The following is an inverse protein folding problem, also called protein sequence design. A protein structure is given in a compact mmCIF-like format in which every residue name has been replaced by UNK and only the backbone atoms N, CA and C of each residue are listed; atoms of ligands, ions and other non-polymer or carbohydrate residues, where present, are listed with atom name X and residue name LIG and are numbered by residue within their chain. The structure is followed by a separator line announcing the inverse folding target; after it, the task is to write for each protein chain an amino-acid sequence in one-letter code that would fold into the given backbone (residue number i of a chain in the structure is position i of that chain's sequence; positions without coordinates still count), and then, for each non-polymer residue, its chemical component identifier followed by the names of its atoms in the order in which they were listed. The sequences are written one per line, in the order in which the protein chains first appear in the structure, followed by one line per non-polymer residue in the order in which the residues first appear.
data_IF_609095852507
#
_entry.id   IF_609095852507
#
_cell.length_a   1.000
_cell.length_b   1.000
_cell.length_c   1.000
_cell.angle_alpha   90.00
_cell.angle_beta   90.00
_cell.angle_gamma   90.00
#
_symmetry.space_group_name_H-M   'P 1'
#
loop_
_entity.id
_entity.type
_entity.pdbx_description
1 polymer ?
#
# COMPACT_ATOMS: atom_id res chain seq x y z
N UNK A 1 5.46 -13.50 0.58
CA UNK A 1 4.05 -13.25 0.80
C UNK A 1 3.20 -13.31 2.00
N UNK A 2 3.11 -12.13 2.95
CA UNK A 2 2.52 -12.47 4.17
C UNK A 2 0.93 -12.49 3.85
N UNK A 3 0.39 -13.70 3.93
CA UNK A 3 -1.26 -13.73 3.52
C UNK A 3 -1.68 -12.97 4.70
N UNK A 4 -2.71 -12.20 3.88
CA UNK A 4 -3.95 -11.15 5.09
C UNK A 4 -4.58 -12.29 5.78
N UNK A 5 -5.21 -13.40 4.78
CA UNK A 5 -5.66 -14.29 6.02
C UNK A 5 -4.44 -15.67 5.88
N UNK A 6 -4.70 -16.14 7.36
CA UNK A 6 -4.11 -16.31 8.27
C UNK A 6 -4.53 -18.33 8.02
N UNK A 7 -5.57 -18.35 7.52
CA UNK A 7 -6.14 -19.73 6.75
C UNK A 7 -4.91 -21.02 6.71
N UNK A 8 -4.23 -21.16 6.25
CA UNK A 8 -2.60 -21.86 6.20
C UNK A 8 -2.70 -22.22 7.01
N UNK A 9 -2.66 -21.59 8.13
CA UNK A 9 -1.96 -21.63 9.69
C UNK A 9 -3.06 -22.29 10.49
N UNK A 10 -4.26 -21.57 10.77
CA UNK A 10 -5.82 -22.45 10.97
C UNK A 10 -5.79 -23.51 10.63
N UNK A 11 -5.41 -23.97 9.33
CA UNK A 11 -5.65 -25.00 8.78
C UNK A 11 -4.73 -26.42 9.39
N UNK A 12 -3.30 -25.74 9.71
CA UNK A 12 -2.69 -26.39 10.28
C UNK A 12 -2.46 -26.74 11.79
N UNK A 13 -2.88 -25.77 12.67
CA UNK A 13 -3.21 -26.04 14.00
C UNK A 13 -4.51 -26.75 14.28
N UNK A 14 -5.20 -27.28 13.82
CA UNK A 14 -6.66 -27.81 13.52
C UNK A 14 -6.22 -29.20 12.63
N UNK A 15 -4.93 -29.48 12.57
CA UNK A 15 -4.72 -30.57 11.76
C UNK A 15 -5.76 -30.93 10.54
N UNK A 16 -5.73 -30.03 9.92
CA UNK A 16 -6.37 -30.46 8.57
C UNK A 16 -5.91 -29.91 7.37
N UNK A 17 -6.06 -30.30 6.27
CA UNK A 17 -5.98 -29.63 4.78
C UNK A 17 -6.45 -28.61 3.88
N UNK A 18 -6.26 -28.04 2.70
CA UNK A 18 -7.00 -27.16 2.07
C UNK A 18 -7.93 -28.32 1.50
N UNK A 19 -7.25 -29.40 0.67
CA UNK A 19 -8.51 -30.37 0.89
C UNK A 19 -10.00 -30.27 1.57
N UNK A 20 -9.42 -30.62 2.54
CA UNK A 20 -10.67 -31.22 4.07
C UNK A 20 -11.74 -29.45 3.84
N UNK A 21 -10.92 -29.14 3.59
CA UNK A 21 -11.74 -27.59 4.00
C UNK A 21 -12.67 -27.46 2.65
N UNK A 22 -11.78 -27.51 1.59
CA UNK A 22 -12.74 -27.66 0.05
C UNK A 22 -13.94 -28.43 0.18
N UNK A 23 -13.40 -29.80 0.51
CA UNK A 23 -14.41 -30.79 0.98
C UNK A 23 -16.14 -30.38 1.76
N UNK A 24 -15.16 -29.65 2.97
CA UNK A 24 -16.60 -29.51 4.10
C UNK A 24 -16.99 -28.21 3.08
N UNK A 25 -16.44 -27.09 2.40
CA UNK A 25 -17.38 -26.15 1.74
C UNK A 25 -17.78 -26.40 0.20
N UNK A 26 -17.59 -27.72 -0.14
CA UNK A 26 -18.24 -28.28 -1.45
C UNK A 26 -18.03 -27.82 -2.52
N UNK A 27 -16.47 -27.51 -2.48
CA UNK A 27 -16.00 -27.05 -3.76
C UNK A 27 -14.80 -27.48 -3.95
N UNK A 28 -13.63 -27.34 -5.12
CA UNK A 28 -12.53 -27.94 -5.99
C UNK A 28 -11.32 -27.63 -4.78
N UNK A 29 -10.73 -28.28 -4.28
CA UNK A 29 -9.39 -27.72 -3.53
C UNK A 29 -8.51 -26.48 -4.59
N UNK A 30 -8.69 -27.09 -5.63
CA UNK A 30 -8.06 -25.69 -6.86
C UNK A 30 -8.37 -24.78 -6.77
N UNK A 31 -9.98 -24.56 -7.10
CA UNK A 31 -10.70 -23.40 -6.66
C UNK A 31 -10.52 -23.02 -5.25
N UNK A 32 -10.97 -23.40 -4.54
CA UNK A 32 -10.42 -23.09 -2.80
C UNK A 32 -9.08 -22.45 -2.52
N UNK A 33 -7.65 -22.92 -3.16
CA UNK A 33 -6.79 -22.17 -3.10
C UNK A 33 -6.80 -21.31 -4.10
N UNK A 34 -7.10 -20.95 -5.34
CA UNK A 34 -7.45 -20.04 -6.31
C UNK A 34 -8.07 -18.71 -5.31
N UNK A 35 -9.34 -19.05 -4.60
CA UNK A 35 -10.03 -18.36 -3.97
C UNK A 35 -9.67 -17.28 -2.54
N UNK A 36 -8.54 -18.56 -2.17
CA UNK A 36 -7.66 -17.92 -0.84
C UNK A 36 -6.31 -17.22 -1.36
N UNK A 37 -5.68 -17.53 -2.47
CA UNK A 37 -4.79 -16.34 -2.94
C UNK A 37 -5.04 -15.48 -3.83
N UNK A 38 -6.26 -15.11 -4.12
CA UNK A 38 -7.16 -14.49 -5.00
C UNK A 38 -7.89 -13.05 -4.59
N UNK A 39 -7.90 -12.89 -3.50
CA UNK A 39 -8.76 -12.28 -2.48
C UNK A 39 -10.05 -12.70 -2.20
N UNK A 40 -10.48 -13.57 -1.73
CA UNK A 40 -11.86 -14.03 -1.32
C UNK A 40 -12.87 -12.92 -1.08
N UNK A 41 -14.28 -13.12 -1.62
CA UNK A 41 -15.36 -12.18 -1.23
C UNK A 41 -15.53 -12.47 1.14
N UNK A 42 -16.17 -11.16 0.71
CA UNK A 42 -16.54 -10.87 2.15
C UNK A 42 -17.37 -12.52 2.45
N UNK A 43 -18.05 -12.81 1.88
CA UNK A 43 -19.89 -13.93 1.70
C UNK A 43 -17.83 -15.22 1.69
N UNK A 44 -17.21 -15.00 0.92
CA UNK A 44 -16.38 -16.32 1.10
C UNK A 44 -15.90 -16.66 2.39
N UNK A 45 -14.95 -15.19 2.81
CA UNK A 45 -14.40 -15.74 3.93
C UNK A 45 -15.44 -15.88 5.15
N UNK A 46 -16.83 -15.37 5.20
CA UNK A 46 -17.61 -15.97 6.28
C UNK A 46 -17.93 -17.04 6.37
N UNK A 47 -17.94 -17.92 5.23
CA UNK A 47 -18.07 -19.53 4.95
C UNK A 47 -16.87 -20.09 5.09
N UNK A 48 -15.66 -19.82 5.25
CA UNK A 48 -14.33 -20.65 5.36
C UNK A 48 -14.72 -20.55 7.13
N UNK A 49 -14.31 -19.46 7.53
CA UNK A 49 -14.60 -18.91 8.81
C UNK A 49 -15.34 -20.19 9.50
N UNK A 50 -16.81 -20.55 9.26
CA UNK A 50 -17.92 -20.81 9.67
C UNK A 50 -17.56 -22.21 9.92
N UNK A 51 -16.94 -22.90 8.07
CA UNK A 51 -16.47 -24.08 7.83
C UNK A 51 -15.05 -24.81 8.80
N UNK A 52 -14.11 -23.73 9.24
CA UNK A 52 -13.30 -23.92 9.75
C UNK A 52 -13.43 -23.92 11.53
N UNK A 53 -14.82 -23.35 12.11
CA UNK A 53 -15.22 -23.27 13.11
C UNK A 53 -13.96 -22.26 14.35
N UNK A 54 -14.22 -21.10 13.42
CA UNK A 54 -13.39 -19.81 13.92
C UNK A 54 -13.74 -18.90 13.64
N UNK A 55 -14.33 -17.78 14.82
CA UNK A 55 -14.19 -16.11 14.33
C UNK A 55 -13.57 -15.65 13.61
N UNK A 56 -14.87 -14.80 12.64
CA UNK A 56 -14.25 -14.30 11.39
C UNK A 56 -12.74 -13.45 11.26
N UNK A 57 -12.89 -12.75 12.57
CA UNK A 57 -11.33 -12.17 12.72
C UNK A 57 -10.23 -13.10 13.06
N UNK A 58 -10.58 -14.05 13.12
CA UNK A 58 -9.24 -14.77 13.37
C UNK A 58 -9.10 -15.51 12.15
N UNK A 59 -9.61 -15.31 11.11
CA UNK A 59 -9.09 -15.23 9.49
C UNK A 59 -7.77 -14.96 9.32
N UNK A 60 -7.69 -13.28 9.54
CA UNK A 60 -7.01 -12.83 9.33
C UNK A 60 -5.41 -12.15 10.81
N UNK A 61 -4.37 -12.12 9.99
CA UNK A 61 -3.02 -11.73 10.41
C UNK A 61 -3.14 -10.71 11.84
N UNK A 62 -3.73 -11.16 12.96
CA UNK A 62 -3.16 -10.63 14.30
C UNK A 62 -2.02 -11.63 14.62
N UNK A 63 -0.51 -10.71 14.42
CA UNK A 63 0.10 -11.32 15.35
C UNK A 63 0.21 -10.75 16.68
N UNK A 64 -0.07 -11.86 17.67
CA UNK A 64 -0.19 -10.68 19.24
C UNK A 64 1.04 -11.15 19.93
N UNK A 65 2.33 -11.07 19.99
CA UNK A 65 3.09 -11.25 20.97
C UNK A 65 2.97 -10.18 22.62
N UNK A 66 3.90 -11.01 23.60
CA UNK A 66 3.86 -10.35 24.42
C UNK A 66 3.34 -8.87 24.90
N UNK A 67 4.16 -7.76 23.91
CA UNK A 67 4.09 -6.81 24.17
C UNK A 67 3.70 -5.86 23.03
N UNK A 68 3.39 -6.43 21.81
CA UNK A 68 2.34 -5.83 20.68
C UNK A 68 1.80 -6.83 20.19
N UNK A 69 0.74 -5.98 19.37
CA UNK A 69 -0.19 -6.67 18.44
C UNK A 69 -0.37 -5.75 17.11
N UNK A 70 -0.64 -6.36 16.02
CA UNK A 70 -0.58 -6.09 14.80
C UNK A 70 -2.03 -6.38 14.27
N UNK A 71 -2.76 -5.61 13.54
CA UNK A 71 -4.24 -6.09 12.55
C UNK A 71 -4.38 -5.56 11.35
N UNK A 72 -4.02 -7.00 10.86
CA UNK A 72 -4.30 -5.76 8.88
C UNK A 72 -5.85 -6.30 8.45
N UNK A 73 -6.00 -5.39 7.72
CA UNK A 73 -7.63 -5.51 7.54
C UNK A 73 -8.09 -4.92 6.08
N UNK A 74 -9.13 -4.90 5.69
CA UNK A 74 -9.72 -4.14 4.46
C UNK A 74 -9.29 -3.07 4.45
N UNK A 75 -9.41 -2.04 5.95
CA UNK A 75 -9.88 -0.52 5.64
C UNK A 75 -8.84 -0.29 6.23
N UNK A 76 -7.68 -0.79 7.12
CA UNK A 76 -6.31 -0.38 7.73
C UNK A 76 -5.38 -1.44 8.18
N UNK A 77 -4.40 -0.84 8.54
CA UNK A 77 -3.28 -1.65 8.90
C UNK A 77 -2.68 -1.20 10.35
N UNK A 78 -3.42 -1.83 11.86
CA UNK A 78 -3.51 -1.08 12.98
C UNK A 78 -2.06 -1.83 13.58
N UNK A 79 -1.23 -1.16 14.07
CA UNK A 79 -0.30 -1.66 15.07
C UNK A 79 -0.38 -0.70 16.49
N UNK A 80 0.17 -1.67 17.60
CA UNK A 80 -0.32 -1.43 19.12
C UNK A 80 1.28 -1.87 19.24
N UNK A 81 2.75 -1.33 20.58
CA UNK A 81 3.03 -2.31 21.02
C UNK A 81 3.00 -1.31 22.49
N UNK A 82 3.15 -2.44 23.48
CA UNK A 82 2.96 -2.11 24.90
C UNK A 82 3.08 -3.52 25.81
N UNK A 83 4.40 -2.19 26.82
CA UNK A 83 4.64 -2.58 27.95
C UNK A 83 4.74 -2.11 28.84
N UNK A 84 5.93 -2.09 30.42
CA UNK A 84 5.36 -1.55 31.64
C UNK A 84 6.01 -0.60 31.56
N UNK A 85 6.91 -0.03 30.42
CA UNK A 85 7.10 1.46 30.25
C UNK A 85 6.65 2.47 28.76
N UNK A 86 6.74 1.85 28.09
CA UNK A 86 6.21 2.64 26.71
C UNK A 86 4.87 1.50 26.39
N UNK A 87 4.07 2.95 25.45
CA UNK A 87 2.52 2.68 24.70
C UNK A 87 3.15 2.96 23.49
N UNK A 88 2.94 2.64 22.27
CA UNK A 88 3.01 2.83 20.71
C UNK A 88 1.65 2.19 20.72
N UNK A 89 0.92 3.15 19.48
CA UNK A 89 -0.75 3.21 19.30
C UNK A 89 -0.38 3.85 17.71
N UNK A 90 -0.86 2.99 16.57
CA UNK A 90 -0.91 3.81 15.31
C UNK A 90 -1.36 2.93 14.48
N UNK A 91 -1.18 3.66 13.35
CA UNK A 91 -1.53 2.54 11.89
C UNK A 91 -0.26 2.97 10.79
N UNK A 92 -0.31 1.63 10.17
CA UNK A 92 0.89 1.43 9.63
C UNK A 92 0.24 1.75 7.82
N UNK A 93 0.89 1.30 6.83
CA UNK A 93 0.76 2.04 5.40
C UNK A 93 -0.21 0.78 5.12
N UNK A 94 -1.67 1.15 4.47
CA UNK A 94 -2.79 0.68 3.55
C UNK A 94 -3.07 1.33 2.60
N UNK A 95 -3.55 0.27 1.61
CA UNK A 95 -3.61 0.03 0.44
C UNK A 95 -4.77 1.82 0.28
N UNK A 96 -6.18 1.36 0.76
CA UNK A 96 -6.65 2.33 0.65
C UNK A 96 -7.31 3.52 1.54
N UNK A 97 -6.42 4.10 2.34
CA UNK A 97 -6.50 4.86 3.25
C UNK A 97 -5.17 5.82 3.73
N UNK A 98 -4.11 4.97 4.45
CA UNK A 98 -2.66 6.14 4.87
C UNK A 98 -2.09 5.17 4.00
N UNK A 99 -1.13 5.76 3.07
CA UNK A 99 -0.04 4.70 2.38
C UNK A 99 1.33 5.33 3.43
N UNK A 100 1.04 6.35 4.19
CA UNK A 100 2.69 6.59 5.20
C UNK A 100 2.77 6.94 6.48
N UNK A 101 1.73 6.10 7.16
CA UNK A 101 1.57 5.33 8.71
C UNK A 101 1.32 6.57 9.29
N UNK A 102 1.13 6.24 11.08
CA UNK A 102 1.17 7.46 11.96
C UNK A 102 1.28 6.43 13.03
N UNK A 103 1.55 6.98 14.33
CA UNK A 103 1.68 6.81 15.39
C UNK A 103 1.26 7.84 16.57
N UNK A 104 0.95 7.40 17.50
CA UNK A 104 1.28 7.93 19.24
C UNK A 104 1.87 7.39 19.97
N UNK A 105 3.14 7.67 20.45
CA UNK A 105 3.87 7.23 21.70
C UNK A 105 4.05 7.60 22.64
N UNK A 106 3.76 6.98 24.02
CA UNK A 106 3.52 7.53 25.23
C UNK A 106 4.49 6.94 26.26
N UNK A 107 5.69 7.72 26.84
CA UNK A 107 6.19 7.28 27.91
C UNK A 107 5.23 7.11 29.28
N UNK A 108 5.40 6.27 29.50
CA UNK A 108 3.83 5.73 30.74
C UNK A 108 4.35 6.56 32.11
N UNK A 109 5.68 6.49 32.25
CA UNK A 109 6.14 7.11 33.86
C UNK A 109 6.09 8.82 33.68
N UNK A 110 6.19 9.60 32.00
CA UNK A 110 6.60 10.95 32.09
C UNK A 110 5.29 11.94 31.90
N UNK A 111 4.00 11.27 31.52
CA UNK A 111 2.29 12.00 31.44
C UNK A 111 2.76 12.91 30.16
N UNK A 112 3.14 12.41 29.24
CA UNK A 112 3.38 12.87 27.72
C UNK A 112 3.26 11.88 26.79
N UNK A 113 2.82 12.50 25.32
CA UNK A 113 2.71 11.41 24.10
C UNK A 113 3.92 12.61 23.10
N UNK A 114 4.41 11.92 22.46
CA UNK A 114 5.00 12.18 21.18
C UNK A 114 4.16 11.60 19.86
N UNK A 115 3.43 12.70 18.95
CA UNK A 115 2.64 12.35 18.30
C UNK A 115 3.51 12.92 16.97
N UNK A 116 4.33 12.53 16.23
CA UNK A 116 4.37 12.86 14.81
C UNK A 116 3.76 13.19 13.77
N UNK A 117 4.22 14.23 12.79
CA UNK A 117 3.65 14.71 11.91
C UNK A 117 3.98 13.52 10.43
N UNK A 118 3.45 13.63 9.36
CA UNK A 118 3.59 13.11 8.08
C UNK A 118 5.22 13.01 7.91
N UNK A 119 5.63 14.23 7.51
CA UNK A 119 7.16 14.66 7.37
C UNK A 119 7.86 13.82 8.22
N UNK A 120 7.70 13.49 9.82
CA UNK A 120 8.69 13.44 10.70
C UNK A 120 8.67 11.63 10.86
N UNK A 121 7.09 10.84 10.67
CA UNK A 121 7.12 9.77 10.18
C UNK A 121 8.14 9.26 9.50
N UNK A 122 7.81 10.01 7.99
CA UNK A 122 9.02 10.12 6.82
C UNK A 122 10.64 9.72 7.20
N UNK A 123 11.18 11.03 7.96
CA UNK A 123 12.23 10.98 8.21
C UNK A 123 12.59 9.91 9.12
N UNK A 124 11.33 9.47 10.00
CA UNK A 124 11.71 8.37 10.58
C UNK A 124 12.21 6.63 10.24
N UNK A 125 11.27 6.71 9.01
CA UNK A 125 11.15 5.45 7.94
C UNK A 125 12.40 5.44 7.13
N UNK A 126 13.21 6.53 6.77
CA UNK A 126 13.59 6.70 5.85
C UNK A 126 15.21 6.90 6.21
N UNK A 127 15.49 6.63 7.57
CA UNK A 127 16.55 7.09 8.54
C UNK A 127 17.29 5.90 7.79
N UNK A 128 18.69 6.50 7.63
CA UNK A 128 20.03 5.37 7.44
C UNK A 128 20.39 5.06 9.18
N UNK A 129 20.52 5.96 9.77
CA UNK A 129 20.91 5.69 11.22
C UNK A 129 19.62 4.77 11.82
N UNK A 130 20.44 3.73 12.67
CA UNK A 130 20.02 2.92 13.79
C UNK A 130 18.80 4.25 14.53
N UNK A 131 17.70 3.21 15.78
CA UNK A 131 16.79 4.01 16.09
C UNK A 131 17.34 4.62 17.29
N UNK A 132 18.68 3.79 17.84
CA UNK A 132 19.49 4.03 18.72
C UNK A 132 19.74 5.53 18.60
N UNK A 133 20.62 5.77 17.57
CA UNK A 133 21.35 6.43 17.05
C UNK A 133 20.95 7.95 16.68
N UNK A 134 20.07 7.68 15.88
CA UNK A 134 18.47 8.61 15.51
C UNK A 134 17.87 9.75 16.84
N UNK A 135 18.07 8.53 17.52
CA UNK A 135 17.38 9.55 19.16
C UNK A 135 18.45 10.06 20.33
N UNK A 136 19.53 9.80 20.23
CA UNK A 136 20.68 10.20 21.10
C UNK A 136 20.91 11.00 20.91
N UNK A 137 21.06 11.79 22.40
CA UNK A 137 21.59 13.37 22.14
C UNK A 137 22.33 13.41 23.76
N UNK A 138 22.86 12.63 24.35
CA UNK A 138 23.89 12.65 25.19
C UNK A 138 23.18 12.11 26.78
N UNK A 139 24.06 11.95 27.96
CA UNK A 139 23.61 11.80 29.20
C UNK A 139 23.10 12.57 30.11
N UNK A 140 22.18 12.14 30.98
CA UNK A 140 21.39 13.51 31.96
C UNK A 140 21.67 12.41 33.08
N UNK A 141 22.89 12.62 33.69
CA UNK A 141 23.11 12.06 34.90
C UNK A 141 23.35 10.54 34.33
N UNK A 142 22.50 9.49 35.19
CA UNK A 142 22.70 8.14 35.05
C UNK A 142 21.67 7.56 33.46
N UNK A 143 20.93 8.80 33.39
CA UNK A 143 19.95 8.35 32.12
C UNK A 143 20.02 8.94 30.94
N UNK A 144 19.74 8.34 29.87
CA UNK A 144 20.37 8.45 28.19
C UNK A 144 19.14 9.64 28.03
N UNK A 145 19.94 10.92 27.60
CA UNK A 145 18.91 12.41 26.94
C UNK A 145 18.61 11.65 25.43
N UNK A 146 17.74 11.59 25.27
CA UNK A 146 17.31 11.70 24.17
C UNK A 146 16.03 12.83 23.39
N UNK A 147 16.22 12.77 22.24
CA UNK A 147 15.34 13.34 21.13
C UNK A 147 14.81 13.06 20.26
N UNK A 148 12.86 12.90 20.02
CA UNK A 148 12.40 12.03 19.02
C UNK A 148 11.18 13.45 18.33
N UNK A 149 12.09 14.13 17.35
CA UNK A 149 11.44 15.11 16.30
C UNK A 149 11.58 16.52 17.44
N UNK A 150 10.46 16.87 17.93
CA UNK A 150 10.99 18.27 18.90
C UNK A 150 10.60 17.92 20.30
N UNK A 151 10.25 16.50 20.64
CA UNK A 151 10.56 16.17 22.28
C UNK A 151 11.77 15.72 22.65
N UNK A 152 12.46 16.69 23.72
CA UNK A 152 13.19 16.02 24.32
C UNK A 152 13.35 15.14 25.63
N UNK A 153 13.65 14.39 26.32
CA UNK A 153 13.60 13.50 27.31
C UNK A 153 14.56 12.57 27.54
N UNK A 154 15.00 12.74 29.15
CA UNK A 154 15.84 11.86 29.53
C UNK A 154 15.11 10.02 29.57
N UNK A 155 15.66 9.21 29.46
CA UNK A 155 15.16 8.31 29.98
C UNK A 155 15.93 7.09 30.64
N UNK A 156 15.49 6.43 31.77
CA UNK A 156 16.00 5.54 32.21
C UNK A 156 16.58 4.06 31.54
N UNK A 157 17.34 3.56 32.19
CA UNK A 157 18.15 1.73 30.96
C UNK A 157 17.06 1.24 30.35
N UNK A 158 16.11 0.89 31.28
CA UNK A 158 15.01 0.11 31.46
C UNK A 158 13.77 0.65 30.17
N UNK A 159 13.32 2.08 30.30
CA UNK A 159 12.61 2.96 29.32
C UNK A 159 13.07 2.84 27.89
N UNK A 160 14.63 3.80 27.57
CA UNK A 160 15.34 3.28 26.58
C UNK A 160 15.36 2.27 25.50
N UNK A 161 15.51 1.17 26.32
CA UNK A 161 15.17 -0.30 25.49
C UNK A 161 14.28 -0.45 25.38
N UNK A 162 12.73 -0.24 25.94
CA UNK A 162 11.53 -0.29 25.91
C UNK A 162 11.33 0.76 24.65
N UNK A 163 11.36 1.66 24.59
CA UNK A 163 11.41 2.88 23.06
C UNK A 163 12.23 2.63 22.23
N UNK A 164 12.98 2.24 22.33
CA UNK A 164 13.85 1.81 21.22
C UNK A 164 13.45 0.55 20.27
N UNK A 165 12.90 -0.51 21.44
CA UNK A 165 12.18 -1.57 20.55
C UNK A 165 10.20 -1.16 20.12
N UNK A 166 9.75 0.01 20.56
CA UNK A 166 9.01 0.45 20.04
C UNK A 166 8.73 0.81 18.71
N UNK A 167 9.81 1.45 18.53
CA UNK A 167 9.78 2.23 17.21
C UNK A 167 10.71 0.75 15.92
N UNK A 168 11.48 0.18 16.56
CA UNK A 168 11.79 -0.79 15.53
C UNK A 168 10.86 -1.70 15.27
N UNK A 169 9.96 -1.60 16.02
CA UNK A 169 8.89 -2.96 15.43
C UNK A 169 7.85 -1.93 14.85
N UNK A 170 7.72 -1.09 14.74
CA UNK A 170 7.03 -0.10 14.39
C UNK A 170 7.34 0.15 12.68
N UNK A 171 8.94 0.75 12.16
CA UNK A 171 9.59 0.47 10.83
C UNK A 171 9.48 -0.21 10.93
N UNK A 172 9.93 -1.45 11.25
CA UNK A 172 9.72 -3.22 10.67
C UNK A 172 8.66 -3.60 9.99
N UNK A 173 7.52 -3.63 10.94
CA UNK A 173 5.93 -3.95 9.77
C UNK A 173 5.53 -2.36 9.32
N UNK A 174 6.48 -1.11 8.97
CA UNK A 174 5.75 -0.87 8.31
C UNK A 174 6.50 -0.38 6.89
N UNK A 175 7.52 -1.34 6.74
CA UNK A 175 8.39 -1.09 5.92
C UNK A 175 7.68 -3.02 5.17
N UNK A 176 7.65 -3.86 6.00
CA UNK A 176 6.50 -4.90 5.36
C UNK A 176 5.42 -4.70 4.92
N UNK A 177 4.60 -3.90 5.29
CA UNK A 177 3.03 -3.26 4.20
C UNK A 177 3.52 -1.93 3.22
N UNK A 178 4.49 -1.18 3.33
CA UNK A 178 4.89 -0.47 2.19
C UNK A 178 5.40 -1.21 1.07
N UNK A 179 6.11 -2.73 1.43
CA UNK A 179 6.51 -2.89 0.40
C UNK A 179 5.47 -4.56 -0.59
N UNK A 180 4.58 -4.78 0.47
CA UNK A 180 3.45 -5.30 -0.04
C UNK A 180 2.70 -4.53 -1.09
N UNK A 181 2.08 -3.16 0.05
CA UNK A 181 1.65 -1.99 -1.19
C UNK A 181 2.06 -2.23 -2.51
N UNK A 182 3.62 -1.78 -2.54
CA UNK A 182 4.43 -2.00 -3.84
C UNK A 182 3.91 -2.80 -4.33
N UNK A 183 3.99 -3.80 -4.42
CA UNK A 183 3.89 -5.37 -5.05
C UNK A 183 2.39 -5.35 -5.69
N UNK A 184 1.55 -4.76 -4.82
CA UNK A 184 0.50 -4.79 -5.57
C UNK A 184 -0.04 -3.60 -6.46
N UNK A 185 0.45 -2.39 -6.41
CA UNK A 185 0.71 -1.53 -7.32
C UNK A 185 1.90 -1.32 -8.26
N UNK A 186 2.30 -2.61 -8.22
CA UNK A 186 3.43 -2.49 -9.53
C UNK A 186 4.41 -1.65 -9.42
N UNK A 187 4.91 -1.09 -8.61
CA UNK A 187 5.44 0.52 -8.50
C UNK A 187 7.16 -0.08 -7.65
N UNK A 188 7.52 -0.97 -7.68
CA UNK A 188 9.07 -1.72 -7.09
C UNK A 188 10.12 -0.50 -8.08
N UNK A 189 9.73 -0.93 -9.69
CA UNK A 189 11.17 0.04 -10.79
C UNK A 189 10.53 1.43 -10.67
N UNK A 190 9.15 2.02 -10.30
CA UNK A 190 9.07 3.51 -10.46
C UNK A 190 9.35 3.77 -9.17
N UNK A 191 9.97 5.22 -9.57
CA UNK A 191 10.05 6.51 -8.61
C UNK A 191 8.87 7.15 -8.12
N UNK A 192 8.45 7.38 -6.90
CA UNK A 192 7.24 8.06 -6.40
C UNK A 192 7.41 9.80 -6.77
N UNK A 193 7.09 10.27 -7.59
CA UNK A 193 7.34 11.51 -7.39
C UNK A 193 6.12 12.13 -6.71
N UNK A 194 6.64 12.54 -5.37
CA UNK A 194 6.25 13.59 -4.09
C UNK A 194 5.55 12.86 -3.29
N UNK A 195 6.03 13.18 -2.27
CA UNK A 195 4.71 12.34 -0.87
C UNK A 195 3.28 12.52 -1.30
N UNK A 196 3.53 14.19 -1.41
CA UNK A 196 1.92 14.81 -1.71
C UNK A 196 0.82 14.28 -2.85
N UNK A 197 1.36 13.86 -3.79
CA UNK A 197 1.18 13.27 -5.22
C UNK A 197 1.19 12.09 -5.34
N UNK A 198 0.45 11.23 -5.82
CA UNK A 198 -0.22 9.76 -5.92
C UNK A 198 0.83 9.31 -7.90
N UNK A 199 1.86 10.19 -7.59
CA UNK A 199 2.51 9.69 -9.09
C UNK A 199 3.63 9.24 -8.83
N UNK A 200 3.47 7.80 -9.61
CA UNK A 200 5.00 7.10 -10.15
C UNK A 200 5.73 7.06 -11.36
N UNK A 201 6.68 8.22 -11.20
CA UNK A 201 7.88 7.82 -12.74
C UNK A 201 7.96 6.68 -14.16
N UNK A 202 7.14 6.90 -14.52
CA UNK A 202 7.25 5.85 -15.61
C UNK A 202 7.93 5.46 -16.37
N UNK A 203 8.73 6.49 -17.33
CA UNK A 203 9.91 7.68 -17.86
C UNK A 203 9.48 8.35 -18.90
N UNK A 204 10.56 8.55 -19.28
CA UNK A 204 10.56 9.45 -20.56
C UNK A 204 10.38 9.13 -22.01
N UNK A 205 9.24 10.13 -22.78
CA UNK A 205 9.29 9.47 -23.97
C UNK A 205 9.81 11.16 -24.63
N UNK A 206 9.02 11.17 -26.11
CA UNK A 206 9.19 12.05 -26.79
C UNK A 206 7.98 13.36 -27.00
N UNK A 207 8.08 13.76 -26.64
CA UNK A 207 6.87 15.16 -26.48
C UNK A 207 5.97 14.84 -28.06
N UNK A 208 6.68 14.65 -29.13
CA UNK A 208 5.64 14.30 -30.29
C UNK A 208 5.08 12.89 -29.82
N UNK A 209 5.28 11.99 -29.26
CA UNK A 209 4.59 10.70 -29.08
C UNK A 209 4.04 11.01 -27.99
N UNK A 210 3.91 11.90 -26.95
CA UNK A 210 2.53 12.15 -26.14
C UNK A 210 1.55 13.19 -26.45
N UNK A 211 1.81 13.64 -27.63
CA UNK A 211 0.76 15.16 -28.60
C UNK A 211 0.04 13.61 -29.39
N UNK A 212 0.49 12.89 -30.02
CA UNK A 212 -0.03 11.78 -30.77
C UNK A 212 -0.84 10.55 -29.89
N UNK A 213 -0.50 10.39 -28.35
CA UNK A 213 -1.08 9.91 -27.35
C UNK A 213 -2.87 10.57 -27.58
N UNK A 214 -2.64 12.02 -27.07
CA UNK A 214 -3.51 12.75 -26.36
C UNK A 214 -4.18 12.66 -27.90
N UNK A 215 -3.85 12.86 -29.55
CA UNK A 215 -4.88 12.70 -30.80
C UNK A 215 -5.72 11.31 -30.38
N UNK A 216 -4.99 10.47 -30.21
CA UNK A 216 -5.44 9.00 -30.04
C UNK A 216 -6.34 9.06 -28.66
N UNK A 217 -6.55 9.35 -27.97
CA UNK A 217 -7.80 9.75 -26.53
C UNK A 217 -9.10 10.00 -27.76
N UNK A 218 -8.81 11.60 -28.19
CA UNK A 218 -10.00 11.78 -29.00
C UNK A 218 -10.67 11.00 -30.33
N UNK A 219 -9.75 10.05 -30.83
CA UNK A 219 -10.24 8.31 -31.92
C UNK A 219 -10.97 8.03 -30.99
N UNK A 220 -10.61 7.51 -30.16
CA UNK A 220 -11.22 6.47 -29.30
C UNK A 220 -12.43 7.18 -28.18
N UNK A 221 -12.25 8.56 -28.18
CA UNK A 221 -13.50 9.01 -26.95
C UNK A 221 -14.28 8.24 -26.23
N UNK A 222 -14.91 8.42 -25.62
CA UNK A 222 -16.20 7.27 -24.42
C UNK A 222 -17.55 7.89 -25.62
N UNK A 223 -17.83 8.62 -26.43
CA UNK A 223 -18.76 9.01 -26.75
C UNK A 223 -18.28 8.39 -28.73
N UNK A 224 -17.35 8.23 -28.71
CA UNK A 224 -16.60 7.98 -30.53
C UNK A 224 -17.22 6.80 -30.52
N UNK A 225 -18.18 6.36 -32.00
CA UNK A 225 -18.75 5.21 -32.41
C UNK A 225 -17.54 4.07 -32.84
N UNK A 226 -16.30 4.87 -32.81
CA UNK A 226 -15.40 3.69 -32.59
C UNK A 226 -15.18 2.40 -31.87
N UNK A 227 -15.22 1.09 -31.98
CA UNK A 227 -14.91 0.28 -31.19
C UNK A 227 -14.47 -0.62 -30.95
N UNK A 228 -13.52 -1.03 -31.56
CA UNK A 228 -12.32 -1.81 -32.06
C UNK A 228 -10.72 -1.08 -31.31
N UNK A 229 -11.21 -0.95 -29.91
CA UNK A 229 -10.23 -0.40 -29.16
C UNK A 229 -10.92 0.03 -27.75
N UNK A 230 -10.24 0.36 -26.70
CA UNK A 230 -10.49 0.62 -25.62
C UNK A 230 -10.93 2.15 -26.10
N UNK A 231 -11.86 2.68 -24.51
CA UNK A 231 -12.04 3.82 -24.62
C UNK A 231 -11.68 4.37 -23.46
N UNK A 232 -11.51 5.70 -24.03
CA UNK A 232 -10.45 6.85 -23.26
C UNK A 232 -11.84 8.32 -22.83
N UNK A 233 -10.94 9.15 -21.89
CA UNK A 233 -11.57 10.30 -21.62
C UNK A 233 -10.39 11.66 -22.55
N UNK A 234 -11.30 11.87 -23.59
CA UNK A 234 -10.52 12.99 -24.40
C UNK A 234 -10.64 14.20 -23.56
N UNK A 235 -9.73 14.36 -22.57
CA UNK A 235 -9.83 16.32 -21.66
C UNK A 235 -8.46 17.09 -22.16
N UNK A 236 -7.56 16.61 -23.26
CA UNK A 236 -6.51 17.42 -23.93
C UNK A 236 -5.28 16.88 -23.25
N UNK A 237 -5.27 16.60 -22.09
CA UNK A 237 -4.13 16.84 -20.85
C UNK A 237 -3.64 15.48 -20.55
N UNK A 238 -4.12 14.70 -19.98
CA UNK A 238 -4.46 12.86 -19.81
C UNK A 238 -4.46 11.89 -20.64
N UNK A 239 -3.75 11.06 -20.94
CA UNK A 239 -4.33 9.91 -21.20
C UNK A 239 -5.16 8.76 -19.93
N UNK A 240 -6.13 9.10 -20.09
CA UNK A 240 -7.19 8.57 -19.22
C UNK A 240 -8.58 7.24 -19.81
N UNK A 241 -7.67 6.20 -19.33
CA UNK A 241 -8.59 5.12 -20.17
C UNK A 241 -9.84 4.27 -19.11
N UNK A 242 -10.74 3.90 -19.91
CA UNK A 242 -12.17 3.10 -18.88
C UNK A 242 -12.36 2.40 -19.17
N UNK A 243 -12.41 1.12 -17.79
CA UNK A 243 -13.15 -0.27 -17.75
C UNK A 243 -14.95 -0.37 -17.71
N UNK A 244 -15.24 -0.68 -19.41
CA UNK A 244 -16.78 -0.22 -19.36
C UNK A 244 -17.85 -1.37 -18.71
N UNK A 245 -17.19 -2.23 -17.86
CA UNK A 245 -17.60 -2.92 -17.25
C UNK A 245 -17.78 -3.04 -15.32
N UNK A 246 -17.20 -2.07 -15.17
CA UNK A 246 -17.19 -1.30 -13.78
C UNK A 246 -18.85 -0.28 -13.98
N UNK A 247 -19.58 -1.02 -13.43
CA UNK A 247 -21.14 -0.09 -13.25
C UNK A 247 -21.04 1.37 -12.36
N UNK A 248 -20.09 1.34 -11.11
CA UNK A 248 -20.51 2.05 -10.05
C UNK A 248 -19.60 2.68 -10.16
N UNK A 249 -19.46 4.10 -9.77
CA UNK A 249 -18.81 5.06 -10.44
C UNK A 249 -17.16 4.95 -10.47
N UNK A 250 -16.42 5.93 -11.26
CA UNK A 250 -15.30 6.08 -11.07
C UNK A 250 -14.68 4.54 -11.99
N UNK A 251 -14.58 4.37 -12.69
CA UNK A 251 -14.44 3.02 -13.60
C UNK A 251 -13.14 3.65 -14.45
N UNK A 252 -12.18 3.94 -14.12
CA UNK A 252 -10.68 4.30 -14.44
C UNK A 252 -9.43 3.22 -14.44
N UNK A 253 -9.60 2.81 -15.49
CA UNK A 253 -8.44 1.60 -15.77
C UNK A 253 -6.96 1.82 -16.23
N UNK A 254 -6.90 3.22 -16.21
CA UNK A 254 -5.62 3.94 -16.32
C UNK A 254 -5.63 5.69 -16.60
N UNK A 255 -4.54 5.45 -15.89
CA UNK A 255 -4.49 7.13 -15.99
C UNK A 255 -3.02 7.26 -15.76
N UNK A 256 -2.66 8.42 -17.08
CA UNK A 256 -1.54 8.78 -17.40
C UNK A 256 -1.13 10.60 -17.78
N UNK A 257 -0.37 11.20 -16.56
CA UNK A 257 0.00 12.37 -16.61
C UNK A 257 1.68 12.65 -16.92
N UNK A 258 1.57 13.99 -17.79
CA UNK A 258 2.85 14.14 -17.66
C UNK A 258 3.27 14.84 -15.96
N UNK A 259 4.40 14.70 -15.70
CA UNK A 259 5.22 15.47 -14.56
C UNK A 259 5.81 16.73 -15.22
N UNK A 260 5.21 17.72 -15.11
CA UNK A 260 5.85 19.10 -16.01
C UNK A 260 7.29 19.44 -15.44
N UNK A 261 7.76 19.67 -14.27
CA UNK A 261 8.87 19.93 -13.40
C UNK A 261 9.98 18.92 -13.94
N UNK A 262 9.51 17.67 -14.65
CA UNK A 262 11.04 16.81 -14.84
C UNK A 262 10.55 16.64 -16.52
N UNK A 263 9.87 17.39 -16.75
CA UNK A 263 9.60 17.11 -18.53
C UNK A 263 10.53 18.49 -19.12
N UNK A 264 10.81 18.57 -20.19
CA UNK A 264 11.57 19.12 -20.75
C UNK A 264 10.63 19.89 -22.68
N UNK A 265 11.27 20.81 -23.34
CA UNK A 265 10.81 20.87 -24.36
C UNK A 265 10.78 19.66 -25.28
N UNK A 266 11.86 18.78 -26.04
CA UNK A 266 11.39 17.83 -26.34
C UNK A 266 11.09 16.55 -25.50
N UNK A 267 10.82 16.32 -24.53
CA UNK A 267 10.98 15.36 -23.69
C UNK A 267 9.92 15.67 -22.51
N UNK A 268 9.30 14.18 -22.43
CA UNK A 268 7.66 14.70 -21.14
C UNK A 268 8.53 13.04 -19.98
N UNK A 269 8.17 13.43 -19.15
CA UNK A 269 8.21 12.41 -18.08
C UNK A 269 6.84 11.97 -17.67
N UNK A 270 6.50 10.71 -18.10
CA UNK A 270 5.51 10.73 -17.86
C UNK A 270 4.92 9.96 -16.32
N UNK A 271 3.71 10.43 -15.73
CA UNK A 271 3.71 9.49 -14.72
C UNK A 271 2.07 8.53 -14.62
N UNK A 272 2.32 7.91 -13.81
CA UNK A 272 0.78 6.81 -13.24
C UNK A 272 0.45 7.55 -12.32
N UNK A 273 -0.82 7.63 -12.51
CA UNK A 273 -1.71 8.42 -11.03
C UNK A 273 -2.31 7.52 -10.80
N UNK A 274 -2.41 7.07 -9.25
CA UNK A 274 -3.39 6.82 -8.89
C UNK A 274 -4.30 6.97 -7.43
N UNK A 275 -5.15 8.57 -8.40
CA UNK A 275 -5.65 9.43 -7.66
C UNK A 275 -6.25 8.88 -6.12
N UNK A 276 -6.92 9.56 -4.86
CA UNK A 276 -7.25 9.02 -3.87
C UNK A 276 -8.48 8.10 -3.83
N UNK A 277 -9.07 8.66 -4.61
CA UNK A 277 -10.41 8.07 -4.91
C UNK A 277 -10.09 6.47 -5.97
N UNK A 278 -9.23 6.39 -6.62
CA UNK A 278 -9.06 5.03 -7.03
C UNK A 278 -8.85 3.84 -6.44
N UNK A 279 -9.75 3.34 -6.58
CA UNK A 279 -10.41 2.04 -6.01
C UNK A 279 -9.61 0.73 -6.11
N UNK A 280 -8.31 1.05 -5.40
CA UNK A 280 -7.09 0.57 -5.61
C UNK A 280 -7.45 -1.32 -5.38
N UNK A 281 -8.37 -1.73 -4.32
CA UNK A 281 -8.96 -3.11 -4.67
C UNK A 281 -9.29 -3.78 -6.15
N UNK A 282 -9.85 -2.59 -6.72
CA UNK A 282 -9.68 -2.85 -8.12
C UNK A 282 -8.57 -3.73 -8.82
N UNK A 283 -7.45 -3.15 -8.59
CA UNK A 283 -6.15 -3.79 -8.70
C UNK A 283 -5.68 -5.01 -8.56
N UNK A 284 -6.16 -5.33 -7.21
CA UNK A 284 -6.28 -6.85 -6.99
C UNK A 284 -6.93 -8.06 -7.49
N UNK A 285 -7.70 -7.24 -8.17
CA UNK A 285 -9.35 -7.98 -9.26
C UNK A 285 -8.56 -8.14 -10.66
N UNK A 286 -7.68 -6.95 -10.94
CA UNK A 286 -7.10 -6.79 -12.19
C UNK A 286 -7.66 -6.55 -12.87
N UNK A 287 -8.63 -5.44 -13.04
CA UNK A 287 -9.69 -4.72 -13.15
C UNK A 287 -9.65 -3.17 -13.95
N UNK A 288 -8.22 -3.01 -13.09
CA UNK A 288 -7.40 -1.58 -13.35
C UNK A 288 -6.18 -1.76 -13.10
N UNK A 289 -5.31 -1.15 -13.77
CA UNK A 289 -4.19 -1.44 -14.31
C UNK A 289 -2.73 -0.71 -13.12
N UNK A 290 -2.58 -1.65 -12.88
CA UNK A 290 -1.08 -1.46 -11.41
C UNK A 290 -0.45 -0.46 -12.68
N UNK A 291 1.15 0.18 -11.70
CA UNK A 291 1.87 1.07 -12.71
C UNK A 291 2.74 -0.02 -13.48
N UNK A 292 2.86 -1.48 -13.47
CA UNK A 292 3.83 -1.94 -14.70
C UNK A 292 2.75 -2.38 -15.57
N UNK A 293 1.95 -2.33 -14.91
CA UNK A 293 0.51 -2.87 -15.92
C UNK A 293 0.48 -1.82 -17.05
N UNK A 294 0.60 -0.49 -16.43
CA UNK A 294 0.64 0.63 -17.16
C UNK A 294 1.28 0.66 -18.17
N UNK A 295 2.55 0.69 -17.54
CA UNK A 295 3.81 1.20 -18.59
C UNK A 295 3.75 0.41 -19.34
N UNK A 296 3.94 -1.24 -19.05
CA UNK A 296 3.38 -2.37 -20.72
C UNK A 296 2.55 -2.36 -21.50
N UNK A 297 1.27 -1.41 -21.19
CA UNK A 297 0.41 -1.10 -21.91
C UNK A 297 0.76 0.62 -22.61
N UNK A 298 1.18 1.22 -21.96
CA UNK A 298 1.96 2.25 -22.75
C UNK A 298 2.66 2.05 -23.88
N UNK A 299 4.32 1.39 -23.16
CA UNK A 299 4.89 1.08 -24.37
C UNK A 299 4.57 0.29 -25.54
N UNK A 300 3.82 -1.07 -25.23
CA UNK A 300 3.78 -1.81 -26.44
C UNK A 300 2.40 -2.16 -26.78
N UNK A 301 1.50 -1.30 -26.69
CA UNK A 301 0.01 -1.03 -27.12
C UNK A 301 -0.09 0.85 -27.66
N UNK A 302 0.05 1.47 -26.79
CA UNK A 302 -0.84 2.40 -26.86
C UNK A 302 0.83 3.33 -27.75
N UNK A 303 2.15 3.50 -27.62
CA UNK A 303 3.37 4.33 -28.52
C UNK A 303 2.57 3.44 -29.70
N UNK A 304 2.43 2.55 -29.79
CA UNK A 304 2.91 1.77 -31.37
C UNK A 304 1.87 2.05 -32.26
N UNK A 305 0.39 2.37 -31.70
CA UNK A 305 -0.77 3.01 -31.85
C UNK A 305 -0.67 3.95 -32.05
N UNK A 306 -0.41 5.34 -31.85
CA UNK A 306 -0.41 6.34 -31.55
C UNK A 306 0.79 7.12 -32.54
N UNK A 307 1.66 6.00 -32.80
CA UNK A 307 2.72 6.34 -34.29
C UNK A 307 1.57 6.30 -35.28
N UNK A 308 1.13 5.39 -35.73
CA UNK A 308 0.64 5.46 -36.60
C UNK A 308 -0.84 6.76 -37.02
N UNK A 309 -1.00 7.60 -35.96
CA UNK A 309 -1.98 8.31 -36.41
C UNK A 309 -0.84 9.64 -37.37
#
# INVERSE_FOLDING_TARGET
MANILRIKEILKSKNMTISDLAGKMGINRVTLNNMINGNPTLETMQKIAKNLNVEFLELFSSIKENNYTISLTHVDNHFCYNDENIFLNGFLPHLLHRDYGTFALEIKRRGFSIIPNMAEVSKLIHSEETVEEFIYKGKYGDETLIQLFSSYTPLTELEHKSFCQALKLYIHFHQECKNEMNTILGTHDFKKYDFNQNYYELGMIDRDVWSKLIELTKIYDLDSAKNNFEKFNANGYDVIMYNQNIKKGYNIKLWLSIIEEKSSYDSVMVGWNAPDYFDRDLIKSKEIFNAKESYNFLHHALIPMAKKI
#
